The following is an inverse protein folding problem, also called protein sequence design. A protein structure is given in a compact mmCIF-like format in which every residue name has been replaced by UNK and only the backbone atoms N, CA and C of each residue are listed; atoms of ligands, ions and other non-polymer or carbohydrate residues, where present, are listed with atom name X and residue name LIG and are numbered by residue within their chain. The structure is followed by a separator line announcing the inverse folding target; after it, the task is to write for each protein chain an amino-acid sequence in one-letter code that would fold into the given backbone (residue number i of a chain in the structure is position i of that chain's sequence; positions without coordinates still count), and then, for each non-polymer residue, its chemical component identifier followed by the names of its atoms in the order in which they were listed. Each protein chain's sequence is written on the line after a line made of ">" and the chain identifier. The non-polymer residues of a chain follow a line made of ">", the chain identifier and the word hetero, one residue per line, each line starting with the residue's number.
data_IF_879818660147
#
_entry.id   IF_879818660147
#
_cell.length_a   1.000
_cell.length_b   1.000
_cell.length_c   1.000
_cell.angle_alpha   90.00
_cell.angle_beta   90.00
_cell.angle_gamma   90.00
#
_symmetry.space_group_name_H-M   'P 1'
#
loop_
_entity.id
_entity.type
_entity.pdbx_description
1 polymer ?
#
# COMPACT_ATOMS: atom_id res chain seq x y z
N UNK A 1 19.28 -2.96 -9.39
CA UNK A 1 18.14 -2.87 -10.70
C UNK A 1 16.92 -3.16 -9.90
N UNK A 2 15.89 -2.35 -9.92
CA UNK A 2 14.63 -1.94 -9.35
C UNK A 2 14.02 -2.75 -10.34
N UNK A 3 13.06 -4.15 -10.97
CA UNK A 3 12.38 -4.52 -12.01
C UNK A 3 11.40 -3.48 -11.71
N UNK A 4 11.14 -2.92 -13.19
CA UNK A 4 9.78 -2.48 -13.48
C UNK A 4 8.93 -2.91 -13.21
N UNK A 5 7.29 -2.38 -12.40
CA UNK A 5 6.17 -3.28 -12.34
C UNK A 5 5.44 -3.53 -13.40
N UNK A 6 5.25 -4.55 -13.67
CA UNK A 6 4.12 -5.00 -15.27
C UNK A 6 2.80 -4.81 -14.84
N UNK A 7 2.22 -4.03 -15.66
CA UNK A 7 1.12 -3.85 -15.87
C UNK A 7 0.21 -4.38 -16.74
N UNK A 8 -1.24 -5.49 -16.51
CA UNK A 8 -1.87 -5.91 -17.52
C UNK A 8 -2.67 -4.86 -17.96
N UNK A 9 -2.77 -4.54 -19.56
CA UNK A 9 -3.96 -3.95 -19.64
C UNK A 9 -5.13 -4.60 -20.75
N UNK A 10 -6.05 -4.52 -20.64
CA UNK A 10 -7.18 -5.35 -21.14
C UNK A 10 -8.11 -4.31 -21.29
N UNK A 11 -8.48 -4.37 -22.59
CA UNK A 11 -9.94 -3.63 -23.73
C UNK A 11 -9.76 -4.24 -25.10
N UNK A 12 -10.80 -4.14 -25.55
CA UNK A 12 -11.73 -4.84 -26.65
C UNK A 12 -10.74 -3.74 -27.79
N UNK A 13 -10.94 -2.38 -27.52
CA UNK A 13 -10.33 -1.42 -28.12
C UNK A 13 -9.16 -1.42 -28.70
N UNK A 14 -8.33 -1.74 -29.97
CA UNK A 14 -6.88 -1.73 -30.17
C UNK A 14 -6.28 -0.15 -30.07
N UNK A 15 -6.73 0.78 -30.19
CA UNK A 15 -6.61 2.36 -30.47
C UNK A 15 -6.17 2.76 -28.45
N UNK A 16 -7.13 2.22 -28.03
CA UNK A 16 -7.49 2.72 -26.33
C UNK A 16 -6.04 1.58 -25.41
N UNK A 17 -6.46 0.50 -26.18
CA UNK A 17 -5.30 -0.33 -25.59
C UNK A 17 -3.73 -0.19 -25.94
N UNK A 18 -3.52 0.27 -27.22
CA UNK A 18 -2.02 0.54 -27.19
C UNK A 18 -1.87 2.32 -26.72
N UNK A 19 -2.78 3.10 -26.98
CA UNK A 19 -2.65 4.46 -26.54
C UNK A 19 -2.14 4.34 -24.71
N UNK A 20 -3.14 3.31 -23.75
CA UNK A 20 -2.62 3.10 -22.50
C UNK A 20 -1.39 2.62 -22.22
N UNK A 21 -1.28 1.13 -23.04
CA UNK A 21 -0.10 0.59 -22.61
C UNK A 21 1.23 1.34 -23.51
N UNK A 22 1.38 2.03 -23.99
CA UNK A 22 2.32 3.01 -24.85
C UNK A 22 2.34 4.20 -23.35
N UNK A 23 1.38 4.49 -23.31
CA UNK A 23 1.97 6.03 -22.48
C UNK A 23 2.48 5.54 -21.11
N UNK A 24 2.12 4.19 -20.02
CA UNK A 24 2.12 3.12 -19.38
C UNK A 24 3.49 3.07 -19.40
N UNK A 25 4.21 2.51 -20.78
CA UNK A 25 5.85 2.24 -20.81
C UNK A 25 6.51 3.38 -20.71
N UNK A 26 5.92 4.50 -21.62
CA UNK A 26 6.42 5.83 -21.27
C UNK A 26 6.84 6.29 -19.49
N UNK A 27 5.91 5.74 -18.74
CA UNK A 27 6.28 6.19 -17.38
C UNK A 27 6.79 5.37 -16.81
N UNK A 28 7.64 4.58 -17.64
CA UNK A 28 8.92 3.16 -16.90
C UNK A 28 7.90 2.03 -16.07
N UNK A 29 7.10 1.79 -16.45
CA UNK A 29 6.14 0.59 -16.44
C UNK A 29 6.19 -0.33 -17.62
N UNK A 30 6.30 -1.81 -17.00
CA UNK A 30 6.34 -2.76 -18.33
C UNK A 30 5.02 -3.11 -18.89
N UNK A 31 4.42 -3.16 -19.91
CA UNK A 31 3.04 -3.42 -19.99
C UNK A 31 2.86 -4.95 -21.01
N UNK A 32 1.43 -5.75 -20.61
CA UNK A 32 1.56 -6.80 -21.05
C UNK A 32 -0.24 -6.38 -21.35
N UNK A 33 -0.37 -7.03 -22.75
CA UNK A 33 -2.11 -6.26 -23.59
C UNK A 33 -2.59 -7.84 -23.72
N UNK A 34 -4.09 -7.56 -23.48
CA UNK A 34 -5.56 -8.66 -24.02
C UNK A 34 -6.24 -8.09 -24.59
N UNK A 35 -6.72 -8.72 -25.25
CA UNK A 35 -8.12 -8.20 -26.07
C UNK A 35 -9.65 -8.21 -25.81
N UNK A 36 -10.09 -9.10 -24.44
CA UNK A 36 -10.94 -9.95 -23.91
C UNK A 36 -11.03 -10.07 -22.69
N UNK A 37 -11.76 -10.65 -22.08
CA UNK A 37 -11.43 -11.38 -20.55
C UNK A 37 -10.92 -12.90 -20.35
N UNK A 38 -11.33 -13.59 -21.33
CA UNK A 38 -10.23 -15.32 -21.70
C UNK A 38 -8.54 -14.41 -22.04
N UNK A 39 -8.48 -14.13 -22.85
CA UNK A 39 -7.31 -13.47 -23.56
C UNK A 39 -6.21 -12.71 -22.22
N UNK A 40 -7.20 -11.94 -21.38
CA UNK A 40 -6.54 -11.29 -20.03
C UNK A 40 -6.27 -12.37 -18.89
N UNK A 41 -7.40 -13.31 -18.51
CA UNK A 41 -6.87 -14.39 -17.44
C UNK A 41 -5.73 -15.02 -18.03
N UNK A 42 -5.55 -15.24 -19.47
CA UNK A 42 -4.42 -16.29 -19.96
C UNK A 42 -3.25 -15.81 -19.89
N UNK A 43 -2.91 -13.93 -19.64
CA UNK A 43 -2.12 -13.29 -19.96
C UNK A 43 -1.80 -13.23 -18.17
N UNK A 44 -2.47 -12.93 -17.32
CA UNK A 44 -2.53 -12.74 -16.08
C UNK A 44 -1.68 -13.84 -15.37
N UNK A 45 -2.13 -15.25 -15.92
CA UNK A 45 -1.60 -16.51 -15.04
C UNK A 45 -0.07 -16.29 -15.59
N UNK A 46 -0.28 -16.04 -17.23
CA UNK A 46 1.84 -16.59 -17.23
C UNK A 46 2.63 -15.00 -16.97
N UNK A 47 2.30 -13.89 -16.67
CA UNK A 47 2.91 -12.86 -16.62
C UNK A 47 3.14 -12.58 -15.23
N UNK A 48 2.09 -12.59 -14.22
CA UNK A 48 1.94 -12.63 -12.67
C UNK A 48 2.32 -10.89 -12.33
N UNK A 49 1.40 -10.36 -13.53
CA UNK A 49 1.43 -8.62 -13.36
C UNK A 49 1.14 -8.01 -11.75
N UNK A 50 1.43 -6.84 -11.66
CA UNK A 50 1.18 -6.37 -10.22
C UNK A 50 0.29 -5.52 -9.88
N UNK A 51 -0.89 -5.69 -10.97
CA UNK A 51 -1.98 -4.39 -11.53
C UNK A 51 -2.52 -4.73 -12.81
N UNK A 52 -3.94 -5.03 -12.74
CA UNK A 52 -4.83 -5.23 -14.08
C UNK A 52 -5.31 -4.09 -14.02
N UNK A 53 -5.17 -3.34 -15.29
CA UNK A 53 -6.62 -2.36 -15.98
C UNK A 53 -7.46 -3.47 -17.31
N UNK A 54 -8.92 -3.30 -17.03
CA UNK A 54 -9.70 -4.09 -17.63
C UNK A 54 -10.43 -2.91 -18.18
N UNK A 55 -11.03 -3.30 -19.72
CA UNK A 55 -12.67 -2.61 -19.40
C UNK A 55 -13.71 -3.26 -18.87
N UNK A 56 -14.97 -2.98 -18.83
CA UNK A 56 -15.98 -4.12 -18.41
C UNK A 56 -16.44 -4.64 -19.92
N UNK A 57 -16.96 -3.80 -20.66
CA UNK A 57 -17.73 -4.51 -22.27
C UNK A 57 -17.13 -5.03 -23.00
N UNK A 58 -16.43 -6.38 -23.09
CA UNK A 58 -15.63 -6.79 -24.03
C UNK A 58 -16.56 -8.18 -24.43
N UNK A 59 -15.96 -8.39 -25.53
CA UNK A 59 -16.39 -9.73 -26.34
C UNK A 59 -16.19 -10.98 -25.49
N UNK A 60 -16.61 -12.22 -26.13
CA UNK A 60 -16.24 -13.24 -26.05
C UNK A 60 -16.27 -13.14 -24.19
N UNK A 61 -15.43 -12.75 -23.17
CA UNK A 61 -15.31 -12.54 -21.77
C UNK A 61 -15.45 -11.30 -21.15
N UNK A 62 -16.04 -11.20 -20.38
CA UNK A 62 -16.38 -9.81 -20.19
C UNK A 62 -15.86 -9.42 -18.80
N UNK A 63 -15.31 -8.43 -18.36
CA UNK A 63 -14.60 -7.53 -17.37
C UNK A 63 -14.82 -8.15 -15.79
N UNK A 64 -16.05 -8.30 -15.51
CA UNK A 64 -17.01 -8.80 -14.73
C UNK A 64 -16.23 -9.93 -14.63
N UNK A 65 -16.07 -11.33 -15.73
CA UNK A 65 -15.45 -12.65 -15.23
C UNK A 65 -14.44 -12.42 -15.30
N UNK A 66 -13.61 -11.55 -15.90
CA UNK A 66 -12.10 -11.47 -15.39
C UNK A 66 -11.89 -11.09 -14.08
N UNK A 67 -12.33 -10.44 -13.31
CA UNK A 67 -12.32 -9.79 -12.13
C UNK A 67 -12.62 -10.90 -11.30
N UNK A 68 -13.33 -11.72 -11.80
CA UNK A 68 -13.87 -12.86 -10.54
C UNK A 68 -12.62 -14.20 -10.89
N UNK A 69 -12.34 -14.18 -12.03
CA UNK A 69 -11.20 -14.83 -12.13
C UNK A 69 -9.97 -14.72 -11.07
N UNK A 70 -9.25 -13.42 -11.67
CA UNK A 70 -8.75 -12.81 -10.96
C UNK A 70 -8.66 -13.49 -9.36
N UNK A 71 -9.67 -12.84 -9.01
CA UNK A 71 -9.82 -12.90 -7.59
C UNK A 71 -9.91 -14.39 -6.98
N UNK A 72 -10.42 -15.23 -7.57
CA UNK A 72 -10.86 -16.72 -7.67
C UNK A 72 -8.59 -17.10 -6.56
N UNK A 73 -8.30 -16.42 -7.36
CA UNK A 73 -6.74 -16.61 -6.76
C UNK A 73 -5.73 -15.96 -6.79
N UNK A 74 -5.67 -14.50 -6.74
CA UNK A 74 -4.97 -13.53 -6.44
C UNK A 74 -6.01 -12.42 -5.39
N UNK A 75 -4.81 -11.32 -4.96
CA UNK A 75 -5.33 -10.23 -4.23
C UNK A 75 -4.70 -8.78 -5.51
N UNK A 76 -4.16 -9.72 -6.18
CA UNK A 76 -3.49 -8.31 -7.16
C UNK A 76 -4.89 -7.54 -7.78
N UNK A 77 -4.23 -5.83 -7.79
CA UNK A 77 -5.57 -4.59 -8.01
C UNK A 77 -5.86 -4.46 -9.42
N UNK A 78 -7.05 -4.69 -9.23
CA UNK A 78 -7.99 -4.28 -10.47
C UNK A 78 -7.86 -2.92 -10.64
N UNK A 79 -7.88 -2.31 -11.45
CA UNK A 79 -8.35 -0.99 -11.37
C UNK A 79 -9.68 -1.26 -13.44
N UNK A 80 -10.75 -0.61 -12.95
CA UNK A 80 -11.43 -0.74 -13.99
C UNK A 80 -12.14 0.83 -14.79
N UNK A 81 -11.48 0.29 -16.02
CA UNK A 81 -11.55 1.66 -17.01
C UNK A 81 -12.96 1.46 -18.19
N UNK A 82 -14.31 1.62 -17.87
CA UNK A 82 -15.18 1.53 -18.52
C UNK A 82 -16.57 2.73 -19.21
N UNK A 83 -16.80 3.13 -20.07
CA UNK A 83 -17.93 3.55 -20.75
C UNK A 83 -19.56 3.57 -19.57
N UNK A 84 -19.07 2.58 -18.95
CA UNK A 84 -20.54 2.46 -18.24
C UNK A 84 -20.31 2.69 -17.28
N UNK A 85 -20.49 4.21 -16.60
CA UNK A 85 -20.54 4.93 -15.62
C UNK A 85 -21.59 4.90 -14.84
N UNK A 86 -22.71 3.80 -14.84
CA UNK A 86 -23.98 3.46 -14.36
C UNK A 86 -22.98 3.30 -12.90
N UNK A 87 -24.18 3.18 -11.75
CA UNK A 87 -24.00 2.74 -10.61
C UNK A 87 -23.96 1.42 -10.51
N UNK A 88 -25.11 0.79 -10.81
CA UNK A 88 -24.80 -0.37 -10.98
C UNK A 88 -23.79 -1.26 -11.50
N UNK A 89 -23.49 -0.93 -12.29
CA UNK A 89 -21.71 -1.87 -13.02
C UNK A 89 -20.89 -1.31 -12.44
N UNK A 90 -20.83 0.08 -11.84
CA UNK A 90 -19.93 0.26 -10.88
C UNK A 90 -19.84 -0.27 -9.65
N UNK A 91 -20.94 -0.58 -8.74
CA UNK A 91 -21.23 -0.96 -8.06
C UNK A 91 -20.86 -2.28 -7.78
N UNK A 92 -21.34 -2.95 -8.97
CA UNK A 92 -21.26 -4.72 -9.55
C UNK A 92 -19.34 -5.17 -9.53
N UNK A 93 -18.63 -3.97 -10.09
CA UNK A 93 -17.53 -4.63 -10.38
C UNK A 93 -16.76 -4.03 -8.69
N UNK A 94 -17.10 -3.51 -7.87
CA UNK A 94 -16.16 -3.35 -6.89
C UNK A 94 -17.15 -4.46 -5.38
N UNK A 95 -18.27 -5.10 -5.79
CA UNK A 95 -17.88 -5.90 -4.87
C UNK A 95 -17.73 -7.33 -5.17
N UNK A 96 -17.54 -7.35 -7.03
CA UNK A 96 -17.04 -8.82 -7.05
C UNK A 96 -15.43 -8.52 -7.17
N UNK A 97 -14.86 -7.13 -6.30
CA UNK A 97 -13.12 -6.76 -5.59
C UNK A 97 -12.24 -6.20 -6.96
N UNK A 98 -12.83 -5.37 -7.72
CA UNK A 98 -12.07 -4.37 -8.30
C UNK A 98 -11.95 -3.73 -7.20
N UNK A 99 -10.38 -2.85 -7.32
CA UNK A 99 -9.73 -1.86 -6.24
C UNK A 99 -10.71 -0.59 -6.81
N UNK A 100 -10.53 -0.67 -7.72
CA UNK A 100 -10.83 1.23 -7.95
C UNK A 100 -11.89 1.39 -9.82
N UNK A 101 -12.29 2.33 -10.01
CA UNK A 101 -13.08 2.40 -11.00
C UNK A 101 -12.64 4.05 -11.71
N UNK A 102 -12.80 3.89 -13.30
CA UNK A 102 -12.72 5.04 -13.74
C UNK A 102 -13.56 5.12 -14.65
N UNK A 103 -14.41 6.24 -14.99
CA UNK A 103 -15.31 6.61 -16.25
C UNK A 103 -14.70 6.96 -17.19
N UNK A 104 -14.81 6.44 -18.87
CA UNK A 104 -14.42 6.66 -19.72
C UNK A 104 -15.14 8.45 -20.23
N UNK A 105 -14.87 9.18 -20.83
CA UNK A 105 -13.44 9.17 -21.11
C UNK A 105 -11.97 9.72 -19.50
N UNK A 106 -11.39 9.39 -19.91
CA UNK A 106 -10.41 9.46 -18.46
C UNK A 106 -9.06 10.53 -19.24
N UNK A 107 -8.31 10.94 -18.07
CA UNK A 107 -7.00 11.76 -18.52
C UNK A 107 -6.05 10.43 -17.72
N UNK A 108 -4.78 10.78 -19.10
CA UNK A 108 -4.05 9.70 -18.33
C UNK A 108 -3.15 10.22 -16.75
N UNK A 109 -3.11 11.56 -16.70
CA UNK A 109 -3.03 11.65 -15.56
C UNK A 109 -3.39 11.25 -14.10
N UNK A 110 -4.90 11.20 -14.20
CA UNK A 110 -5.57 10.24 -13.46
C UNK A 110 -5.33 9.20 -13.89
N UNK A 111 -5.55 8.52 -14.00
CA UNK A 111 -5.24 6.70 -14.31
C UNK A 111 -4.03 6.39 -13.47
N UNK A 112 -2.73 7.12 -14.00
CA UNK A 112 -1.12 7.23 -13.52
C UNK A 112 -1.34 7.18 -11.81
N UNK A 113 -2.35 8.46 -11.56
CA UNK A 113 -2.31 8.54 -10.17
C UNK A 113 -3.16 7.54 -9.22
N UNK A 114 -3.88 6.89 -9.71
CA UNK A 114 -4.90 5.87 -9.21
C UNK A 114 -4.00 4.50 -9.53
N UNK A 115 -2.94 4.67 -10.19
CA UNK A 115 -2.30 3.39 -10.60
C UNK A 115 -0.79 2.62 -9.44
N UNK A 116 -0.26 4.16 -9.30
CA UNK A 116 0.69 4.53 -7.99
C UNK A 116 0.16 4.34 -7.26
N UNK A 117 -1.39 4.58 -6.71
CA UNK A 117 -2.03 4.55 -5.33
C UNK A 117 -2.38 2.85 -5.46
N UNK A 118 -2.92 1.87 -5.94
CA UNK A 118 -2.78 0.93 -6.06
C UNK A 118 -1.82 0.08 -5.84
N UNK A 119 -0.41 0.54 -6.77
CA UNK A 119 0.85 -0.35 -6.72
C UNK A 119 1.65 0.13 -5.35
N UNK A 120 1.75 1.53 -4.58
CA UNK A 120 1.96 1.43 -3.16
C UNK A 120 1.21 1.15 -1.94
N UNK A 121 0.33 0.22 -2.41
CA UNK A 121 -0.89 -0.36 -1.71
C UNK A 121 -0.59 -2.22 -1.76
N UNK A 122 0.54 -2.31 -2.76
CA UNK A 122 1.12 -4.01 -3.37
C UNK A 122 2.61 -3.44 -2.57
N UNK A 123 3.06 -3.09 -3.66
CA UNK A 123 4.76 -2.25 -3.04
C UNK A 123 4.32 -1.28 -2.26
N UNK A 124 4.24 -1.55 -1.14
CA UNK A 124 4.64 -0.88 -0.46
C UNK A 124 6.13 -0.59 -0.31
N UNK A 125 6.76 0.65 0.15
CA UNK A 125 7.82 0.64 -0.20
C UNK A 125 8.59 -0.69 0.31
N UNK A 126 9.36 -1.13 -0.78
CA UNK A 126 10.27 -2.87 -0.75
C UNK A 126 10.39 -3.33 0.25
N UNK A 127 9.71 -4.25 0.59
CA UNK A 127 9.51 -5.04 1.97
C UNK A 127 8.74 -4.15 3.11
N UNK A 128 7.29 -4.27 3.28
CA UNK A 128 6.20 -3.98 4.61
C UNK A 128 7.67 -4.24 5.94
N UNK A 129 8.31 -4.17 5.55
CA UNK A 129 9.61 -4.45 6.30
C UNK A 129 10.17 -2.79 6.50
N UNK A 130 10.45 -2.59 7.43
CA UNK A 130 11.10 -0.86 8.20
C UNK A 130 12.17 -1.96 8.81
N UNK A 131 13.52 -1.04 8.23
CA UNK A 131 15.31 -1.95 9.11
C UNK A 131 15.71 -0.33 9.64
N UNK A 132 15.98 -0.20 10.99
CA UNK A 132 16.41 0.94 11.55
C UNK A 132 18.01 0.33 12.48
N UNK A 133 18.55 -0.04 11.94
CA UNK A 133 20.10 -0.21 12.36
C UNK A 133 19.35 -1.96 12.63
N UNK A 134 19.68 -2.44 14.22
CA UNK A 134 18.87 -3.63 14.57
C UNK A 134 17.34 -3.68 15.08
N UNK A 135 16.74 -2.74 14.67
CA UNK A 135 15.55 -2.92 14.74
C UNK A 135 14.95 -3.18 13.62
N UNK A 136 14.08 -3.83 13.14
CA UNK A 136 13.20 -4.35 11.90
C UNK A 136 10.95 -4.50 12.63
N UNK A 137 11.11 -3.87 11.93
CA UNK A 137 9.14 -3.88 11.82
C UNK A 137 8.75 -4.55 10.84
N UNK A 138 8.39 -5.77 10.54
CA UNK A 138 7.62 -6.32 9.55
C UNK A 138 6.67 -5.67 9.97
N UNK A 139 5.43 -5.28 8.94
CA UNK A 139 4.28 -4.06 9.04
C UNK A 139 2.97 -5.21 8.96
N UNK A 140 3.40 -6.16 8.00
CA UNK A 140 2.42 -7.15 7.40
C UNK A 140 1.89 -8.54 8.31
N UNK A 141 3.63 -8.47 9.09
CA UNK A 141 3.27 -10.11 10.11
C UNK A 141 3.10 -9.30 11.43
N UNK A 142 2.80 -8.00 11.46
CA UNK A 142 2.90 -6.83 12.75
C UNK A 142 3.88 -7.64 13.86
N UNK A 143 4.98 -8.03 13.35
CA UNK A 143 5.91 -8.43 13.76
C UNK A 143 7.24 -7.24 14.11
N UNK A 144 7.81 -7.35 15.31
CA UNK A 144 9.04 -6.33 15.75
C UNK A 144 10.05 -7.41 16.06
N UNK A 145 11.68 -7.10 15.71
CA UNK A 145 12.88 -7.49 15.82
C UNK A 145 13.78 -6.62 16.61
N UNK A 146 14.33 -6.93 17.73
CA UNK A 146 15.73 -6.05 17.80
C UNK A 146 16.63 -7.00 18.14
N UNK A 147 17.88 -6.88 17.36
CA UNK A 147 19.16 -7.32 17.67
C UNK A 147 18.80 -9.18 17.22
N UNK A 148 18.12 -9.57 16.21
CA UNK A 148 17.63 -10.69 16.34
C UNK A 148 16.58 -11.49 17.37
N UNK A 149 15.99 -10.74 18.66
CA UNK A 149 14.97 -11.03 19.25
C UNK A 149 13.95 -10.51 19.10
N UNK A 150 12.97 -11.44 18.85
CA UNK A 150 11.27 -11.04 18.70
C UNK A 150 10.53 -10.23 19.89
N UNK A 151 10.30 -9.04 19.71
CA UNK A 151 9.58 -8.37 20.53
C UNK A 151 8.38 -8.26 20.83
N UNK A 152 7.73 -8.48 22.08
CA UNK A 152 6.05 -8.83 22.07
C UNK A 152 5.67 -7.66 22.13
N UNK A 153 4.68 -6.95 21.49
CA UNK A 153 4.30 -5.42 21.66
C UNK A 153 2.70 -6.10 22.04
N UNK A 154 2.18 -4.91 22.82
CA UNK A 154 0.67 -4.81 23.70
C UNK A 154 0.19 -4.27 21.59
N UNK A 155 -1.23 -4.05 21.53
CA UNK A 155 -2.03 -3.64 20.43
C UNK A 155 -1.76 -2.32 20.35
N UNK A 156 -1.57 -1.20 21.63
CA UNK A 156 -1.23 0.17 21.38
C UNK A 156 0.14 0.49 21.52
N UNK A 157 1.00 -0.58 21.58
CA UNK A 157 2.38 -0.46 21.52
C UNK A 157 2.92 -0.70 20.45
N UNK A 158 2.16 -1.45 19.76
CA UNK A 158 2.66 -1.89 17.91
C UNK A 158 2.23 -0.30 16.93
N UNK A 159 0.66 -0.37 17.52
CA UNK A 159 0.58 1.26 17.00
C UNK A 159 1.02 2.27 16.97
N UNK A 160 1.54 2.99 18.60
CA UNK A 160 2.38 3.76 18.56
C UNK A 160 3.83 3.68 17.74
N UNK A 161 4.74 2.42 17.88
CA UNK A 161 5.91 2.06 16.89
C UNK A 161 5.76 2.21 16.20
N UNK A 162 4.42 1.50 15.03
CA UNK A 162 4.38 1.62 13.49
C UNK A 162 3.91 3.31 13.17
N UNK A 163 3.31 4.06 13.86
CA UNK A 163 3.00 5.48 13.50
C UNK A 163 4.34 6.65 13.70
N UNK A 164 5.03 6.11 14.54
CA UNK A 164 6.53 6.94 14.60
C UNK A 164 7.29 6.19 13.38
N UNK A 165 7.74 5.38 13.47
CA UNK A 165 8.21 4.05 12.45
C UNK A 165 8.20 4.87 11.06
N UNK A 166 6.70 5.11 10.30
CA UNK A 166 6.39 5.30 9.60
C UNK A 166 6.84 6.81 8.84
N UNK A 167 6.75 7.22 9.91
CA UNK A 167 7.13 9.09 10.13
C UNK A 167 8.44 9.36 10.47
N UNK A 168 9.67 8.03 10.05
CA UNK A 168 10.82 8.66 10.97
C UNK A 168 11.24 9.45 10.44
N UNK A 169 12.37 10.25 10.76
CA UNK A 169 13.32 11.44 10.85
C UNK A 169 12.16 12.90 10.84
N UNK A 170 10.42 13.24 11.00
CA UNK A 170 9.83 13.53 11.17
C UNK A 170 9.59 14.10 12.73
N UNK A 171 9.01 14.77 13.17
CA UNK A 171 8.23 14.70 14.84
C UNK A 171 6.90 14.63 14.43
N UNK A 172 5.93 13.58 15.23
CA UNK A 172 4.76 13.54 15.50
C UNK A 172 4.03 14.15 16.47
N UNK A 173 3.62 15.03 16.58
CA UNK A 173 2.50 15.94 17.37
C UNK A 173 1.96 15.29 18.23
N UNK A 174 1.70 15.49 19.47
CA UNK A 174 1.20 14.34 20.75
C UNK A 174 -0.45 14.34 20.08
N UNK A 175 -0.99 15.01 19.31
CA UNK A 175 -2.16 15.52 19.28
C UNK A 175 -2.73 14.24 18.15
N UNK A 176 -1.72 14.46 17.46
CA UNK A 176 -2.01 13.16 16.18
C UNK A 176 -1.70 12.24 16.66
N UNK A 177 -1.09 11.84 17.80
CA UNK A 177 -0.91 10.53 18.32
C UNK A 177 -1.81 10.19 18.91
N UNK A 178 -2.81 11.22 20.02
CA UNK A 178 -4.05 10.36 20.62
C UNK A 178 -5.06 10.32 19.10
N UNK A 179 -5.03 11.19 17.99
CA UNK A 179 -6.43 10.71 17.64
C UNK A 179 -6.28 9.77 16.37
N UNK A 180 -4.74 8.91 16.35
CA UNK A 180 -4.49 8.15 15.36
C UNK A 180 -4.38 6.41 16.51
N UNK A 181 -4.03 6.62 18.13
CA UNK A 181 -4.21 5.85 18.43
C UNK A 181 -5.14 5.35 19.36
N UNK A 182 -5.80 6.39 20.22
CA UNK A 182 -6.94 5.91 21.29
C UNK A 182 -8.06 6.84 20.37
N UNK A 183 -7.78 6.30 19.13
CA UNK A 183 -9.35 6.96 18.51
C UNK A 183 -10.42 7.43 18.84
N UNK A 184 -11.15 5.78 19.46
CA UNK A 184 -12.38 5.57 20.24
C UNK A 184 -11.80 5.71 21.84
N UNK A 185 -11.30 6.25 22.44
CA UNK A 185 -10.92 6.37 23.57
C UNK A 185 -10.54 8.27 24.16
N UNK A 186 -12.15 8.58 24.20
CA UNK A 186 -12.25 9.87 24.59
C UNK A 186 -12.09 10.28 25.68
N UNK A 187 -11.06 11.71 26.02
CA UNK A 187 -10.61 11.54 27.55
C UNK A 187 -9.46 11.29 27.64
N UNK A 188 -8.61 10.77 26.43
CA UNK A 188 -7.03 9.84 26.38
C UNK A 188 -6.25 11.66 26.78
N UNK A 189 -5.31 11.73 27.42
CA UNK A 189 -4.55 12.67 27.62
C UNK A 189 -2.80 12.50 27.44
N UNK A 190 -2.56 13.31 27.32
CA UNK A 190 -0.54 13.64 27.00
C UNK A 190 0.24 12.49 28.01
N UNK A 191 -0.33 12.22 29.32
CA UNK A 191 0.31 11.44 30.34
C UNK A 191 -0.05 10.02 30.07
N UNK A 192 -1.24 9.37 29.70
CA UNK A 192 -1.55 8.35 28.77
C UNK A 192 -0.12 8.37 27.95
N UNK A 193 -0.07 9.36 26.69
CA UNK A 193 0.93 8.81 25.95
C UNK A 193 2.30 8.65 26.40
N UNK A 194 2.79 9.22 27.35
CA UNK A 194 3.77 9.26 28.03
C UNK A 194 4.15 7.86 28.67
N UNK A 195 3.05 7.38 29.50
CA UNK A 195 3.33 5.97 29.87
C UNK A 195 3.40 4.82 28.76
N UNK A 196 2.42 5.00 27.61
CA UNK A 196 2.49 3.99 27.04
C UNK A 196 4.28 4.10 25.83
N UNK A 197 4.89 5.56 25.84
CA UNK A 197 5.75 5.33 25.21
C UNK A 197 7.16 5.38 26.10
N UNK A 198 6.81 5.65 27.52
CA UNK A 198 7.85 4.84 28.19
C UNK A 198 7.98 3.43 28.25
N UNK A 199 6.59 2.33 28.37
CA UNK A 199 6.49 0.87 28.01
C UNK A 199 7.02 0.38 26.91
N UNK A 200 6.52 1.43 25.53
CA UNK A 200 7.31 1.16 24.50
C UNK A 200 8.99 1.27 24.12
N UNK A 201 9.62 2.08 25.14
CA UNK A 201 11.00 2.72 24.89
C UNK A 201 11.67 0.94 25.49
N UNK A 202 11.23 0.43 26.69
CA UNK A 202 11.49 -0.10 27.72
C UNK A 202 11.59 -1.21 27.02
N UNK A 203 11.15 -1.89 25.83
CA UNK A 203 10.91 -3.11 24.79
C UNK A 203 11.82 -2.99 23.72
N UNK A 204 12.03 -1.93 23.14
CA UNK A 204 12.78 -1.52 21.76
C UNK A 204 13.79 -0.81 22.08
N UNK A 205 14.21 0.00 22.88
CA UNK A 205 15.50 0.34 23.43
C UNK A 205 16.80 -0.38 23.84
N UNK A 206 17.84 -0.60 23.31
CA UNK A 206 19.16 -0.72 24.12
C UNK A 206 18.90 0.13 25.18
N UNK A 207 19.14 1.16 25.77
CA UNK A 207 18.46 1.92 27.13
C UNK A 207 17.76 2.97 26.95
N UNK A 208 16.56 2.58 27.48
CA UNK A 208 15.46 3.15 27.71
C UNK A 208 15.72 4.84 28.30
N UNK A 209 16.09 4.99 29.12
CA UNK A 209 17.24 6.39 29.47
C UNK A 209 17.52 7.29 28.79
N UNK A 210 18.73 6.58 27.72
CA UNK A 210 19.21 7.12 26.20
C UNK A 210 18.20 6.66 24.81
N UNK A 211 17.39 7.04 24.86
CA UNK A 211 16.82 6.21 23.36
C UNK A 211 17.34 6.34 22.18
N UNK A 212 17.39 5.38 21.72
CA UNK A 212 18.18 5.12 20.22
C UNK A 212 17.14 5.58 19.10
N UNK A 213 16.00 4.97 19.39
CA UNK A 213 15.42 5.33 18.61
C UNK A 213 14.09 5.67 18.40
N UNK A 214 13.25 6.42 19.43
CA UNK A 214 12.12 6.90 19.93
C UNK A 214 12.64 8.48 20.83
N UNK A 215 13.51 9.82 20.28
CA UNK A 215 13.62 11.06 21.09
C UNK A 215 11.90 11.64 21.24
N UNK A 216 12.17 12.22 22.59
CA UNK A 216 10.67 13.12 22.98
C UNK A 216 11.21 14.43 22.02
N UNK A 217 10.33 15.50 21.68
CA UNK A 217 10.47 16.56 21.00
C UNK A 217 9.77 17.47 21.78
N UNK A 218 10.85 18.50 22.79
CA UNK A 218 10.01 19.28 23.54
C UNK A 218 8.51 19.98 23.01
N UNK A 219 7.58 19.91 23.69
CA UNK A 219 6.57 20.91 23.40
C UNK A 219 5.83 20.29 22.05
N UNK A 220 6.30 19.17 21.09
CA UNK A 220 5.93 19.10 20.31
C UNK A 220 5.66 17.43 20.04
N UNK A 221 6.26 16.43 20.57
CA UNK A 221 5.53 15.09 20.63
C UNK A 221 6.75 14.44 20.45
N UNK A 222 7.19 13.63 19.81
CA UNK A 222 8.21 12.59 19.74
C UNK A 222 8.55 12.22 18.57
N UNK A 223 9.63 11.62 18.03
CA UNK A 223 10.20 11.73 17.22
C UNK A 223 10.96 10.39 16.91
N UNK A 224 10.81 9.81 15.99
CA UNK A 224 11.62 8.23 15.53
C UNK A 224 12.71 8.42 14.75
N UNK A 225 14.12 8.40 15.13
CA UNK A 225 15.45 8.19 14.20
C UNK A 225 15.67 7.94 13.44
N UNK A 226 15.43 8.04 12.13
CA UNK A 226 16.06 6.89 10.92
C UNK A 226 17.75 7.18 10.97
N UNK A 227 18.36 6.27 11.79
CA UNK A 227 19.44 5.95 11.28
C UNK A 227 20.00 5.48 9.60
N UNK A 228 20.44 6.26 8.23
CA UNK A 228 20.69 5.22 7.34
C UNK A 228 21.06 4.00 7.60
N UNK A 229 20.86 2.90 6.98
CA UNK A 229 21.40 1.83 7.19
C UNK A 229 22.81 1.33 6.53
N UNK A 230 23.67 1.22 7.64
CA UNK A 230 25.21 1.71 6.92
C UNK A 230 25.20 0.05 5.82
N UNK A 231 24.96 1.05 4.40
CA UNK A 231 25.10 0.32 3.45
C UNK A 231 26.78 -0.89 3.41
N UNK A 232 26.78 -1.91 3.88
CA UNK A 232 27.85 -3.29 3.97
C UNK A 232 28.52 -3.37 2.44
#
# INVERSE_FOLDING_TARGET
>A
MTIAPVILVVDDDPSIRESLAGELRASGYTTVIASDGLDGTHAFETHAPELVITDLSMPRSDGFELISAIRATAHTPIIVISVRGNDADKIRALDLGADDFVTKPFSMGEVRARIRAQLRRIGGPASKTLTFGRLTLDLERRRVVEGGRDIRLTPTEYTLLELLATNAGKPVFTDRIIARVWRDAPGTTTDTVRVHMSALRKKIEPDPSSPRYIITEPWVGYRFIAEPALAD
#
